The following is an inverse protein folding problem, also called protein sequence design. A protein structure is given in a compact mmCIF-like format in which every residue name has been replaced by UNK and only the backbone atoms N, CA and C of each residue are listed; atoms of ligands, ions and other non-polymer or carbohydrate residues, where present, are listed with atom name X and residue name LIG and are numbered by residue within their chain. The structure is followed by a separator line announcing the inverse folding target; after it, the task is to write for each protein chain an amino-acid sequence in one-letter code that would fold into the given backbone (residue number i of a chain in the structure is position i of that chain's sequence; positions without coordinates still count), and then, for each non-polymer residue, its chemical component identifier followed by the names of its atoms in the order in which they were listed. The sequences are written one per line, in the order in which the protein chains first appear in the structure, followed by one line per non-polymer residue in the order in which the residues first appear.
data_IF_394762048631
#
_entry.id   IF_394762048631
#
_cell.length_a   1.000
_cell.length_b   1.000
_cell.length_c   1.000
_cell.angle_alpha   90.00
_cell.angle_beta   90.00
_cell.angle_gamma   90.00
#
_symmetry.space_group_name_H-M   'P 1'
#
loop_
_entity.id
_entity.type
_entity.pdbx_description
1 polymer ?
#
# COMPACT_ATOMS: atom_id res chain seq x y z
N UNK A 1 -14.39 -8.34 -6.48
CA UNK A 1 -13.42 -9.41 -7.41
C UNK A 1 -14.40 -10.09 -8.57
N UNK A 2 -13.21 -10.70 -9.73
CA UNK A 2 -14.04 -11.71 -10.47
C UNK A 2 -13.94 -13.47 -9.81
N UNK A 3 -14.70 -14.20 -10.38
CA UNK A 3 -14.85 -15.52 -9.89
C UNK A 3 -13.02 -16.27 -9.18
N UNK A 4 -12.53 -16.16 -10.34
CA UNK A 4 -11.57 -16.66 -10.28
C UNK A 4 -10.39 -16.19 -9.33
N UNK A 5 -10.45 -15.01 -9.12
CA UNK A 5 -9.43 -14.45 -7.84
C UNK A 5 -9.87 -15.62 -6.82
N UNK A 6 -10.91 -15.12 -6.18
CA UNK A 6 -11.33 -16.50 -5.22
C UNK A 6 -10.64 -17.54 -5.23
N UNK A 7 -11.17 -18.17 -6.15
CA UNK A 7 -10.44 -19.89 -6.38
C UNK A 7 -8.73 -19.86 -5.53
N UNK A 8 -7.87 -18.79 -6.30
CA UNK A 8 -6.37 -18.69 -6.27
C UNK A 8 -5.72 -17.76 -5.07
N UNK A 9 -6.87 -17.28 -4.47
CA UNK A 9 -6.64 -16.23 -3.56
C UNK A 9 -7.29 -16.35 -2.22
N UNK A 10 -7.39 -17.97 -2.20
CA UNK A 10 -8.22 -18.42 -0.86
C UNK A 10 -7.38 -17.60 0.59
N UNK A 11 -6.53 -17.74 1.04
CA UNK A 11 -5.71 -17.04 1.96
C UNK A 11 -5.24 -15.49 1.79
N UNK A 12 -5.72 -14.75 0.53
CA UNK A 12 -5.92 -13.31 0.73
C UNK A 12 -6.56 -12.82 1.95
N UNK A 13 -6.00 -12.33 2.90
CA UNK A 13 -6.67 -11.38 3.73
C UNK A 13 -7.11 -9.79 2.94
N UNK A 14 -6.05 -9.40 2.73
CA UNK A 14 -6.04 -8.09 2.32
C UNK A 14 -5.17 -7.94 1.20
N UNK A 15 -5.64 -6.93 -0.34
CA UNK A 15 -5.03 -6.47 -1.39
C UNK A 15 -5.12 -4.94 -0.97
N UNK A 16 -3.49 -4.28 -1.12
CA UNK A 16 -3.31 -3.16 -0.54
C UNK A 16 -2.63 -2.53 -1.88
N UNK A 17 -2.66 -1.04 -1.41
CA UNK A 17 -2.35 -0.09 -3.28
C UNK A 17 -1.74 0.76 -2.88
N UNK A 18 -1.20 1.69 -3.43
CA UNK A 18 -0.80 3.45 -2.80
C UNK A 18 -1.53 3.86 -3.94
N UNK A 19 -2.15 4.76 -4.02
CA UNK A 19 -2.44 6.23 -4.62
C UNK A 19 -2.14 7.41 -4.40
N UNK A 20 -1.68 7.98 -5.44
CA UNK A 20 -0.98 9.36 -5.27
C UNK A 20 -2.15 10.34 -5.94
N UNK A 21 -2.04 11.63 -5.15
CA UNK A 21 -3.05 13.06 -5.73
C UNK A 21 -2.31 14.07 -6.04
N UNK A 22 -1.69 14.62 -7.53
CA UNK A 22 -1.06 15.74 -7.48
C UNK A 22 -1.87 16.60 -6.95
N UNK A 23 -1.28 17.49 -7.05
CA UNK A 23 -1.44 18.75 -5.55
C UNK A 23 -0.55 19.76 -6.34
N UNK A 24 -1.11 21.28 -5.87
CA UNK A 24 -0.62 22.39 -6.39
C UNK A 24 0.58 22.27 -5.69
N UNK A 25 1.99 22.61 -6.70
CA UNK A 25 3.04 22.82 -6.36
C UNK A 25 3.16 24.04 -4.64
N UNK A 26 3.51 23.44 -3.73
CA UNK A 26 3.57 24.23 -2.46
C UNK A 26 4.51 25.18 -2.43
N UNK A 27 4.25 26.38 -1.95
CA UNK A 27 5.27 27.56 -1.66
C UNK A 27 6.94 27.20 -1.40
N UNK A 28 6.81 26.95 0.19
CA UNK A 28 7.66 26.91 1.12
C UNK A 28 8.59 25.31 0.22
N UNK A 29 9.77 25.67 -0.21
CA UNK A 29 10.81 24.60 -0.90
C UNK A 29 10.90 23.49 0.17
N UNK A 30 10.71 23.06 1.15
CA UNK A 30 11.16 22.14 2.05
C UNK A 30 9.79 21.58 2.08
N UNK A 31 8.87 22.11 1.98
CA UNK A 31 7.38 21.37 1.58
C UNK A 31 7.16 20.51 0.12
N UNK A 32 7.64 21.74 -1.05
CA UNK A 32 7.80 20.97 -2.44
C UNK A 32 8.82 19.93 -2.18
N UNK A 33 9.90 20.05 -1.48
CA UNK A 33 10.60 18.35 -1.51
C UNK A 33 9.93 17.81 -1.26
N UNK A 34 9.57 17.88 0.54
CA UNK A 34 8.75 16.58 0.75
C UNK A 34 7.54 15.90 0.47
N UNK A 35 6.51 16.77 -0.77
CA UNK A 35 5.39 16.53 -1.49
C UNK A 35 5.88 16.22 -2.79
N UNK A 36 7.10 15.96 -3.27
CA UNK A 36 7.30 15.34 -4.54
C UNK A 36 7.76 14.33 -4.84
N UNK A 37 6.83 13.90 -5.97
CA UNK A 37 6.75 12.51 -5.70
C UNK A 37 7.51 12.13 -7.62
N UNK A 38 8.91 11.06 -7.22
CA UNK A 38 9.86 11.01 -8.47
C UNK A 38 9.34 10.30 -9.26
N UNK A 39 8.03 9.25 -8.96
CA UNK A 39 7.39 8.36 -9.66
C UNK A 39 6.31 9.16 -10.74
N UNK A 40 5.69 10.59 -10.10
CA UNK A 40 4.51 11.12 -10.86
C UNK A 40 5.72 12.89 -11.22
N UNK A 41 6.65 12.38 -11.05
CA UNK A 41 7.38 14.06 -11.37
C UNK A 41 6.68 14.87 -11.12
N UNK A 42 5.83 15.32 -9.96
CA UNK A 42 5.15 16.23 -9.71
C UNK A 42 5.08 16.00 -8.35
N UNK A 43 4.53 17.25 -7.65
CA UNK A 43 4.14 17.25 -6.21
C UNK A 43 2.90 16.43 -5.89
N UNK A 44 2.91 15.56 -5.32
CA UNK A 44 1.48 14.68 -4.72
C UNK A 44 1.62 14.70 -3.19
N UNK A 45 0.25 14.62 -2.75
CA UNK A 45 -0.39 13.40 -1.82
C UNK A 45 -0.39 11.70 -1.93
N UNK A 46 0.26 11.03 -1.12
CA UNK A 46 0.24 9.45 -1.46
C UNK A 46 -0.66 9.21 -0.18
N UNK A 47 -1.56 8.14 -0.45
CA UNK A 47 -2.77 7.28 0.26
C UNK A 47 -2.09 5.94 0.30
N UNK A 48 -3.02 4.96 1.15
CA UNK A 48 -2.83 3.65 1.12
C UNK A 48 -4.16 3.12 1.03
N UNK A 49 -4.83 2.51 0.93
CA UNK A 49 -6.04 1.76 0.70
C UNK A 49 -5.92 0.42 0.71
N UNK A 50 -6.61 -0.37 1.34
CA UNK A 50 -6.66 -1.65 1.61
C UNK A 50 -8.09 -2.03 1.20
N UNK A 51 -8.39 -2.93 0.03
CA UNK A 51 -9.50 -3.76 -0.03
C UNK A 51 -9.52 -5.57 0.85
N UNK A 52 -10.35 -5.24 1.09
CA UNK A 52 -10.38 -7.25 0.76
C UNK A 52 -10.77 -7.99 -0.12
N UNK A 53 -10.85 -9.69 -0.47
CA UNK A 53 -11.25 -10.41 -1.35
C UNK A 53 -12.13 -10.12 -1.88
N UNK A 54 -13.81 -9.65 -0.89
CA UNK A 54 -14.38 -9.32 -1.46
C UNK A 54 -15.03 -8.46 -2.19
N UNK A 55 -13.91 -7.34 -2.90
CA UNK A 55 -13.59 -5.83 -3.16
C UNK A 55 -14.33 -5.25 -2.29
N UNK A 56 -14.62 -4.99 -0.89
CA UNK A 56 -14.90 -4.13 0.10
C UNK A 56 -13.58 -3.56 0.37
N UNK A 57 -13.66 -2.08 0.34
CA UNK A 57 -12.92 -1.15 1.53
C UNK A 57 -12.64 -1.59 3.07
N UNK A 58 -11.72 -1.92 3.14
CA UNK A 58 -11.71 -2.16 4.76
C UNK A 58 -10.43 -1.73 5.60
N UNK A 59 -9.37 -1.02 4.69
CA UNK A 59 -8.66 0.22 5.11
C UNK A 59 -8.22 1.32 4.66
N UNK A 60 -8.35 2.24 5.16
CA UNK A 60 -7.81 3.68 4.21
C UNK A 60 -7.00 4.63 5.57
N UNK A 61 -5.59 4.59 5.07
CA UNK A 61 -4.88 5.31 5.41
C UNK A 61 -5.25 6.84 5.46
N UNK A 62 -4.44 8.21 6.28
CA UNK A 62 -4.31 9.24 6.00
C UNK A 62 -3.64 9.71 4.67
N UNK A 63 -3.55 10.74 4.06
CA UNK A 63 -3.12 10.89 3.05
C UNK A 63 -1.06 11.66 3.38
N UNK A 64 -0.07 11.28 3.16
CA UNK A 64 1.23 11.24 3.62
C UNK A 64 1.94 12.66 2.13
N UNK A 65 3.02 12.90 2.61
CA UNK A 65 3.70 13.71 1.19
C UNK A 65 4.29 12.87 0.69
N UNK A 66 4.05 13.03 -0.83
CA UNK A 66 4.63 12.21 -2.33
C UNK A 66 5.90 11.39 -2.67
N UNK A 67 6.97 12.31 -1.26
CA UNK A 67 8.06 11.65 -1.19
C UNK A 67 8.37 10.21 -0.38
N UNK A 68 7.33 9.99 -0.02
CA UNK A 68 7.20 8.89 1.45
C UNK A 68 6.86 7.39 0.61
N UNK A 69 8.08 6.19 1.02
CA UNK A 69 8.21 5.34 0.42
C UNK A 69 6.69 4.20 0.69
N UNK A 70 6.51 3.66 -0.03
CA UNK A 70 5.18 2.64 0.16
C UNK A 70 5.48 1.63 0.87
N UNK A 71 6.73 1.60 1.91
CA UNK A 71 7.07 0.59 2.68
C UNK A 71 6.68 1.22 3.62
N UNK A 72 7.48 2.69 4.07
CA UNK A 72 7.52 3.04 5.16
C UNK A 72 5.91 3.71 5.68
N UNK A 73 4.86 4.19 4.49
CA UNK A 73 3.65 4.21 4.52
C UNK A 73 3.27 2.74 5.13
N UNK A 74 3.61 1.85 4.96
CA UNK A 74 2.80 0.45 5.53
C UNK A 74 3.73 0.29 6.60
N UNK A 75 4.52 0.52 6.64
CA UNK A 75 4.91 0.40 8.34
C UNK A 75 3.94 1.32 9.47
N UNK A 76 3.72 2.69 9.07
CA UNK A 76 3.22 3.44 9.58
C UNK A 76 1.80 3.63 9.68
N UNK A 77 1.40 2.33 9.03
CA UNK A 77 -0.02 2.10 8.71
C UNK A 77 -0.51 1.45 10.21
N UNK A 78 -0.04 0.70 10.56
CA UNK A 78 -0.25 -0.35 11.85
C UNK A 78 -0.77 -1.43 11.23
N UNK A 79 -1.16 -1.30 10.12
CA UNK A 79 -1.84 -3.14 9.12
C UNK A 79 -1.27 -3.94 9.35
N UNK A 80 0.06 -4.16 9.76
CA UNK A 80 0.68 -5.81 10.49
C UNK A 80 0.08 -6.21 11.86
N UNK A 81 -0.52 -5.09 12.37
CA UNK A 81 -1.40 -5.30 13.73
C UNK A 81 -2.65 -5.91 13.50
N UNK A 82 -3.25 -5.49 12.44
CA UNK A 82 -4.64 -6.67 12.28
C UNK A 82 -4.32 -7.63 11.49
N UNK A 83 -3.04 -8.50 10.90
CA UNK A 83 -2.58 -9.51 9.88
C UNK A 83 -2.69 -10.50 11.27
N UNK A 84 -2.95 -11.72 10.81
CA UNK A 84 -2.53 -13.20 11.56
C UNK A 84 -1.59 -13.91 11.32
N UNK A 85 -0.76 -14.36 11.97
CA UNK A 85 -0.48 -15.48 11.44
C UNK A 85 -0.77 -16.50 10.07
N UNK A 86 -0.40 -16.70 9.07
CA UNK A 86 -0.76 -17.37 7.63
C UNK A 86 -1.22 -16.64 6.75
N UNK A 87 -1.70 -15.34 7.11
CA UNK A 87 -2.30 -14.07 6.21
C UNK A 87 -1.76 -14.19 5.17
N UNK A 88 -2.39 -14.50 3.75
CA UNK A 88 -1.74 -13.41 2.83
C UNK A 88 -1.84 -12.45 1.81
N UNK A 89 -0.94 -10.99 2.48
CA UNK A 89 -0.99 -9.86 1.85
C UNK A 89 -0.42 -9.70 0.14
N UNK A 90 -1.81 -9.17 0.04
CA UNK A 90 -1.71 -8.85 -1.60
C UNK A 90 -0.69 -7.34 -2.42
N UNK A 91 0.04 -7.28 -3.04
CA UNK A 91 0.62 -6.08 -3.83
C UNK A 91 1.14 -6.28 -4.47
N UNK A 92 1.62 -5.00 -5.50
CA UNK A 92 2.24 -4.75 -6.66
C UNK A 92 3.67 -5.44 -6.02
N UNK A 93 4.48 -5.75 -6.88
CA UNK A 93 5.64 -5.96 -7.18
C UNK A 93 6.95 -5.26 -6.54
N UNK A 94 6.82 -3.79 -6.84
CA UNK A 94 7.41 -2.67 -5.80
C UNK A 94 7.25 -2.61 -4.87
N UNK A 95 6.13 -3.13 -4.29
CA UNK A 95 6.10 -3.24 -2.82
C UNK A 95 6.94 -4.18 -1.59
N UNK A 96 7.93 -3.84 -1.30
CA UNK A 96 9.22 -4.11 -0.80
C UNK A 96 8.85 -4.18 0.97
N UNK A 97 7.99 -5.35 1.28
CA UNK A 97 7.99 -5.58 2.74
C UNK A 97 7.95 -7.11 3.17
N UNK A 98 8.13 -7.53 2.29
CA UNK A 98 8.55 -9.22 2.73
C UNK A 98 8.74 -9.55 4.20
N UNK A 99 10.19 -8.78 4.25
CA UNK A 99 10.89 -9.11 5.33
C UNK A 99 10.09 -8.69 6.80
N UNK A 100 9.12 -7.74 6.46
CA UNK A 100 8.28 -7.05 7.72
C UNK A 100 6.96 -8.29 8.16
N UNK A 101 6.33 -8.94 6.30
CA UNK A 101 5.68 -9.49 7.20
C UNK A 101 5.78 -11.24 7.58
N UNK A 102 7.61 -11.29 6.69
CA UNK A 102 7.79 -12.77 7.47
C UNK A 102 7.58 -12.76 9.30
N UNK A 103 8.41 -11.26 9.99
CA UNK A 103 8.60 -11.77 11.53
C UNK A 103 6.99 -11.86 12.02
N UNK A 104 6.00 -11.35 11.33
CA UNK A 104 4.52 -12.15 11.90
C UNK A 104 3.58 -13.49 11.28
N UNK A 105 4.75 -14.12 10.76
CA UNK A 105 4.45 -15.38 9.53
C UNK A 105 3.59 -14.93 8.52
N UNK A 106 3.38 -14.08 8.20
CA UNK A 106 2.25 -13.47 6.59
C UNK A 106 3.23 -13.81 5.44
N UNK A 107 2.27 -13.59 4.39
CA UNK A 107 3.34 -13.61 3.18
C UNK A 107 2.67 -12.98 2.58
N UNK A 108 4.22 -11.97 1.53
CA UNK A 108 3.14 -11.19 0.47
C UNK A 108 3.32 -12.00 -0.80
N UNK A 109 1.96 -11.86 -1.32
CA UNK A 109 1.63 -12.21 -2.90
C UNK A 109 1.91 -11.27 -3.84
N UNK A 110 2.51 -11.34 -4.91
CA UNK A 110 2.57 -10.44 -5.95
C UNK A 110 1.97 -11.42 -7.14
N UNK A 111 1.00 -10.59 -7.54
CA UNK A 111 0.45 -11.45 -8.85
C UNK A 111 0.92 -11.21 -9.95
N UNK A 112 1.04 -12.40 -10.73
CA UNK A 112 1.70 -12.40 -12.07
C UNK A 112 1.03 -11.87 -13.45
N UNK A 113 1.22 -10.29 -13.67
CA UNK A 113 0.98 -9.91 -14.24
C UNK A 113 1.68 -9.87 -15.57
#
# INVERSE_FOLDING_TARGET
MPRQFYSENRDCRVIVDCIEFPIQKPNSPAEQQMAFSFYKNTNTLKGMIGIMPSGTISFILPLYCGSISDKELFIKSQLMDLLEPNDVLMADKGFQIEQELQKISCKLKCPKF
#
